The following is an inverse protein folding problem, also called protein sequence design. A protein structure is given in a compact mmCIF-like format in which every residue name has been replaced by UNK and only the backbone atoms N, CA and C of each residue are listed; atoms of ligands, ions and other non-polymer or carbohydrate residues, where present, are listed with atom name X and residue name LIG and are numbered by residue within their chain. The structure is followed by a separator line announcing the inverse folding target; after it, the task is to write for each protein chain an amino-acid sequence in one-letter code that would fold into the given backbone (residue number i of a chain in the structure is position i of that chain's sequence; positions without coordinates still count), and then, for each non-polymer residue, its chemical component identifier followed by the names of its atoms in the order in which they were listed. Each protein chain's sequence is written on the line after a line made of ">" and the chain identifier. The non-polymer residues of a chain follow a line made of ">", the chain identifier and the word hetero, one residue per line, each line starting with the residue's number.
data_IF_956361776465
#
_entry.id   IF_956361776465
#
_cell.length_a   1.000
_cell.length_b   1.000
_cell.length_c   1.000
_cell.angle_alpha   90.00
_cell.angle_beta   90.00
_cell.angle_gamma   90.00
#
_symmetry.space_group_name_H-M   'P 1'
#
loop_
_entity.id
_entity.type
_entity.pdbx_description
1 polymer ?
#
# COMPACT_ATOMS: atom_id res chain seq x y z
N UNK A 1 -0.60 -14.56 2.77
CA UNK A 1 0.26 -13.18 2.80
C UNK A 1 0.78 -13.91 1.04
N UNK A 2 1.09 -13.07 0.06
CA UNK A 2 1.58 -13.18 -0.93
C UNK A 2 3.12 -12.27 -1.06
N UNK A 3 4.02 -12.71 -1.42
CA UNK A 3 5.38 -12.59 -2.21
C UNK A 3 5.89 -12.97 -3.70
N UNK A 4 5.65 -12.10 -4.49
CA UNK A 4 4.66 -11.12 -5.20
C UNK A 4 3.57 -10.96 -6.10
N UNK A 5 3.00 -9.96 -6.22
CA UNK A 5 2.09 -10.26 -7.01
C UNK A 5 2.76 -9.75 -8.20
N UNK A 6 3.71 -8.72 -8.34
CA UNK A 6 4.53 -8.65 -9.52
C UNK A 6 4.79 -9.67 -10.66
N UNK A 7 5.54 -10.95 -9.83
CA UNK A 7 6.29 -11.99 -9.82
C UNK A 7 5.14 -12.81 -10.57
N UNK A 8 3.95 -12.97 -9.62
CA UNK A 8 2.84 -13.90 -10.54
C UNK A 8 2.46 -13.49 -11.64
N UNK A 9 2.33 -11.91 -11.81
CA UNK A 9 1.48 -11.19 -12.90
C UNK A 9 2.93 -11.83 -14.42
N UNK A 10 3.98 -11.57 -13.99
CA UNK A 10 5.22 -11.89 -15.01
C UNK A 10 4.98 -13.52 -15.27
N UNK A 11 4.60 -14.95 -14.25
CA UNK A 11 4.75 -15.94 -14.70
C UNK A 11 3.27 -16.43 -15.29
N UNK A 12 2.50 -15.57 -15.45
CA UNK A 12 1.52 -15.30 -16.12
C UNK A 12 1.65 -15.11 -17.86
N UNK A 13 2.42 -13.54 -17.85
CA UNK A 13 2.92 -13.51 -19.23
C UNK A 13 3.69 -14.17 -19.84
N UNK A 14 4.35 -14.73 -19.54
CA UNK A 14 5.03 -16.25 -20.22
C UNK A 14 4.71 -17.07 -20.26
N UNK A 15 3.85 -17.75 -19.36
CA UNK A 15 2.38 -19.29 -19.97
C UNK A 15 1.12 -18.46 -20.70
N UNK A 16 1.15 -18.01 -20.72
CA UNK A 16 -0.44 -17.39 -21.88
C UNK A 16 0.02 -17.46 -23.15
N UNK A 17 -1.09 -18.28 -24.19
CA UNK A 17 -1.02 -18.02 -26.05
C UNK A 17 -1.27 -16.37 -25.93
N UNK A 18 0.09 -16.07 -26.85
CA UNK A 18 -0.06 -14.53 -27.27
C UNK A 18 -1.55 -14.30 -27.66
N UNK A 19 -2.11 -12.96 -27.53
CA UNK A 19 -3.32 -12.42 -28.02
C UNK A 19 -3.37 -11.62 -29.08
N UNK A 20 -2.12 -11.56 -29.73
CA UNK A 20 -1.55 -11.00 -30.48
C UNK A 20 -1.61 -9.08 -30.42
N UNK A 21 -1.54 -8.95 -28.77
CA UNK A 21 -1.69 -7.62 -28.61
C UNK A 21 -0.77 -7.12 -27.27
N UNK A 22 0.11 -6.12 -27.38
CA UNK A 22 1.16 -5.64 -26.52
C UNK A 22 1.18 -4.36 -25.62
N UNK A 23 0.91 -4.53 -24.53
CA UNK A 23 1.04 -3.50 -23.96
C UNK A 23 2.33 -2.97 -23.30
N UNK A 24 2.74 -1.86 -23.19
CA UNK A 24 4.11 -0.82 -22.60
C UNK A 24 4.98 -2.23 -21.70
N UNK A 25 6.11 -2.46 -22.27
CA UNK A 25 7.25 -3.14 -21.05
C UNK A 25 7.32 -4.75 -21.50
N UNK A 26 6.26 -4.92 -23.19
CA UNK A 26 5.93 -6.21 -23.24
C UNK A 26 4.83 -6.81 -22.74
N UNK A 27 4.13 -7.01 -22.12
CA UNK A 27 3.17 -7.12 -21.49
C UNK A 27 2.11 -7.84 -22.35
N UNK A 28 1.43 -9.06 -22.35
CA UNK A 28 0.32 -9.21 -23.02
C UNK A 28 -1.04 -8.23 -22.20
N UNK A 29 -2.04 -8.03 -22.55
CA UNK A 29 -3.14 -7.64 -21.65
C UNK A 29 -3.82 -8.89 -21.31
N UNK A 30 -3.90 -10.42 -21.76
CA UNK A 30 -4.54 -11.50 -21.30
C UNK A 30 -3.98 -11.69 -20.48
N UNK A 31 -2.65 -11.62 -19.94
CA UNK A 31 -1.66 -12.01 -18.83
C UNK A 31 -1.94 -11.96 -17.50
N UNK A 32 -2.96 -10.41 -17.63
CA UNK A 32 -3.73 -9.74 -16.23
C UNK A 32 -4.71 -10.60 -15.49
N UNK A 33 -5.78 -11.08 -16.60
CA UNK A 33 -7.01 -11.80 -16.11
C UNK A 33 -6.74 -12.55 -14.93
N UNK A 34 -5.57 -13.34 -14.96
CA UNK A 34 -5.75 -14.42 -13.97
C UNK A 34 -5.53 -14.08 -12.81
N UNK A 35 -4.03 -13.16 -12.42
CA UNK A 35 -3.72 -12.87 -11.21
C UNK A 35 -4.86 -11.35 -10.81
N UNK A 36 -5.52 -10.98 -11.44
CA UNK A 36 -6.59 -9.71 -11.08
C UNK A 36 -7.71 -10.75 -10.30
N UNK A 37 -8.33 -11.88 -10.86
CA UNK A 37 -9.10 -12.48 -10.78
C UNK A 37 -8.54 -13.23 -9.40
N UNK A 38 -7.44 -13.32 -9.59
CA UNK A 38 -6.60 -14.17 -8.21
C UNK A 38 -6.27 -12.79 -7.14
N UNK A 39 -6.30 -11.95 -7.13
CA UNK A 39 -6.26 -10.48 -6.38
C UNK A 39 -6.92 -9.88 -5.86
N UNK A 40 -8.34 -10.22 -6.90
CA UNK A 40 -9.67 -9.44 -6.41
C UNK A 40 -10.69 -10.65 -5.81
N UNK A 41 -10.04 -11.66 -5.52
CA UNK A 41 -10.88 -12.94 -4.66
C UNK A 41 -10.98 -12.24 -3.49
N UNK A 42 -10.00 -11.24 -2.86
CA UNK A 42 -9.99 -11.02 -1.72
C UNK A 42 -11.30 -9.99 -1.16
N UNK A 43 -12.41 -10.33 -0.11
CA UNK A 43 -13.17 -9.53 -0.04
C UNK A 43 -14.00 -10.03 1.50
N UNK A 44 -14.73 -8.95 1.78
CA UNK A 44 -15.52 -9.36 3.11
C UNK A 44 -17.01 -9.84 2.50
N UNK A 45 -16.99 -10.62 3.13
CA UNK A 45 -19.05 -11.36 3.32
C UNK A 45 -19.81 -11.35 4.51
N UNK A 46 -20.82 -10.55 3.74
CA UNK A 46 -21.52 -10.35 5.08
C UNK A 46 -22.28 -10.87 5.83
N UNK A 47 -22.79 -12.45 4.92
CA UNK A 47 -23.27 -13.24 5.97
C UNK A 47 -22.76 -14.58 5.91
N UNK A 48 -20.95 -14.09 6.24
CA UNK A 48 -20.03 -15.45 6.23
C UNK A 48 -18.40 -14.65 6.67
N UNK A 49 -17.57 -15.38 6.40
CA UNK A 49 -15.89 -14.89 6.40
C UNK A 49 -15.53 -13.73 5.85
N UNK A 50 -13.96 -13.33 5.94
CA UNK A 50 -13.32 -12.74 4.56
C UNK A 50 -12.38 -13.00 4.52
N UNK A 51 -11.75 -13.16 3.19
CA UNK A 51 -10.66 -13.31 3.02
C UNK A 51 -9.78 -12.22 2.31
N UNK A 52 -8.74 -12.00 3.31
CA UNK A 52 -7.70 -11.00 3.15
C UNK A 52 -6.68 -11.58 2.60
N UNK A 53 -6.03 -10.51 1.50
CA UNK A 53 -4.83 -10.86 0.62
C UNK A 53 -3.76 -9.67 0.69
N UNK A 54 -3.13 -9.78 1.24
CA UNK A 54 -1.46 -8.64 1.33
C UNK A 54 -0.98 -9.34 0.60
N UNK A 55 -0.26 -8.80 -0.11
CA UNK A 55 0.80 -8.98 -1.32
C UNK A 55 1.65 -7.94 -1.47
N UNK A 56 2.79 -8.26 -1.62
CA UNK A 56 3.92 -7.04 -2.16
C UNK A 56 3.75 -7.12 -3.60
N UNK A 57 4.13 -5.55 -4.23
CA UNK A 57 4.29 -5.40 -5.61
C UNK A 57 5.80 -4.62 -5.50
N UNK A 58 6.69 -5.01 -6.38
CA UNK A 58 7.76 -4.44 -7.06
C UNK A 58 7.95 -3.01 -7.33
N UNK A 59 7.91 -1.68 -7.13
CA UNK A 59 7.86 -0.43 -8.04
C UNK A 59 9.69 0.04 -8.19
N UNK A 60 9.70 1.03 -8.67
CA UNK A 60 10.98 1.47 -9.24
C UNK A 60 12.30 0.30 -9.38
N UNK A 61 11.96 -0.69 -10.33
CA UNK A 61 12.46 -1.86 -10.77
C UNK A 61 13.71 -1.05 -12.13
N UNK A 62 12.83 -0.72 -12.72
CA UNK A 62 13.80 0.24 -13.84
C UNK A 62 12.91 -0.96 -14.84
N UNK A 63 12.03 -1.30 -14.51
CA UNK A 63 11.03 -2.55 -15.75
C UNK A 63 9.91 -1.51 -16.03
N UNK A 64 9.70 -1.57 -17.61
CA UNK A 64 8.30 -0.94 -17.63
C UNK A 64 7.22 -1.64 -17.49
N UNK A 65 7.53 -3.11 -17.84
CA UNK A 65 6.78 -4.14 -17.53
C UNK A 65 6.12 -4.04 -16.17
N UNK A 66 7.00 -4.10 -14.98
CA UNK A 66 6.96 -4.14 -13.41
C UNK A 66 5.52 -2.65 -13.16
N UNK A 67 6.02 -1.65 -13.46
CA UNK A 67 5.33 -0.61 -13.89
C UNK A 67 3.84 -0.69 -14.15
N UNK A 68 3.39 -1.23 -15.32
CA UNK A 68 2.57 -1.29 -16.01
C UNK A 68 1.37 -2.33 -14.92
N UNK A 69 2.34 -3.27 -14.72
CA UNK A 69 1.46 -4.63 -12.94
C UNK A 69 0.96 -3.58 -12.37
N UNK A 70 2.19 -2.90 -11.77
CA UNK A 70 1.73 -2.16 -10.41
C UNK A 70 0.41 -0.89 -10.26
N UNK A 71 0.54 -0.06 -11.53
CA UNK A 71 -0.79 0.53 -11.88
C UNK A 71 -2.05 -0.43 -12.32
N UNK A 72 -2.11 -1.18 -12.67
CA UNK A 72 -2.89 -2.54 -13.07
C UNK A 72 -3.56 -2.56 -12.00
N UNK A 73 -2.73 -3.14 -10.86
CA UNK A 73 -3.61 -3.95 -9.58
C UNK A 73 -3.76 -2.79 -8.80
N UNK A 74 -3.19 -1.53 -8.64
CA UNK A 74 -3.47 -0.72 -8.09
C UNK A 74 -5.19 -0.32 -8.23
N UNK A 75 -5.85 -0.13 -9.46
CA UNK A 75 -7.06 -0.17 -9.30
C UNK A 75 -7.91 -1.74 -9.02
N UNK A 76 -7.25 -2.40 -8.57
CA UNK A 76 -7.99 -3.55 -8.08
C UNK A 76 -7.80 -4.11 -6.57
N UNK A 77 -6.90 -3.42 -5.80
CA UNK A 77 -6.64 -3.30 -4.39
C UNK A 77 -7.65 -2.18 -3.56
N UNK A 78 -7.41 -2.02 -2.60
CA UNK A 78 -8.17 -1.02 -1.68
C UNK A 78 -7.03 -0.32 -0.44
N UNK A 79 -6.25 -1.10 -0.18
CA UNK A 79 -5.01 -0.65 0.78
C UNK A 79 -3.95 -0.70 -0.04
N UNK A 80 -3.09 0.61 0.15
CA UNK A 80 -1.31 0.59 -0.06
C UNK A 80 -0.78 0.81 1.01
N UNK A 81 0.45 0.69 1.26
CA UNK A 81 1.47 0.75 2.28
C UNK A 81 2.87 0.78 0.93
N UNK A 82 2.95 1.82 0.69
CA UNK A 82 4.57 2.30 -0.02
C UNK A 82 5.49 2.61 1.30
N UNK A 83 6.66 2.02 0.56
CA UNK A 83 8.21 1.96 1.28
C UNK A 83 8.90 2.61 0.18
N UNK A 84 9.55 4.08 1.21
CA UNK A 84 10.59 4.19 0.17
C UNK A 84 12.13 4.21 0.54
N UNK A 85 12.52 4.05 -0.44
CA UNK A 85 13.78 3.91 -0.57
C UNK A 85 14.81 4.23 -0.15
N UNK A 86 14.25 5.68 0.21
CA UNK A 86 15.55 6.85 0.98
C UNK A 86 16.05 6.70 2.37
N UNK A 87 14.48 6.50 2.60
CA UNK A 87 14.11 6.02 4.49
C UNK A 87 15.14 4.65 4.47
N UNK A 88 14.70 3.88 3.85
CA UNK A 88 15.77 2.69 4.18
C UNK A 88 17.32 2.88 3.90
N UNK A 89 17.73 3.76 2.82
CA UNK A 89 19.15 3.99 2.67
C UNK A 89 19.40 4.41 4.24
N UNK A 90 19.46 5.58 4.52
CA UNK A 90 19.02 6.08 5.68
C UNK A 90 18.74 5.51 7.45
N UNK A 91 18.34 3.57 7.07
CA UNK A 91 18.47 2.67 8.06
C UNK A 91 17.07 3.42 8.97
N UNK A 92 16.04 4.25 8.37
CA UNK A 92 14.71 4.69 8.90
C UNK A 92 13.58 4.07 9.01
N UNK A 93 13.23 2.83 9.93
CA UNK A 93 12.31 2.10 9.95
C UNK A 93 11.37 2.36 11.10
N UNK A 94 9.78 1.89 10.58
CA UNK A 94 9.70 1.03 9.19
C UNK A 94 9.57 2.13 7.91
N UNK A 95 10.38 1.64 6.75
CA UNK A 95 9.99 2.65 5.96
C UNK A 95 9.28 2.88 5.27
N UNK A 96 8.02 3.77 5.53
CA UNK A 96 6.69 3.52 5.34
C UNK A 96 6.59 5.09 4.86
N UNK A 97 6.23 5.75 3.50
CA UNK A 97 6.06 6.54 3.06
C UNK A 97 4.21 6.72 3.25
N UNK A 98 3.88 7.92 4.82
CA UNK A 98 2.40 7.62 5.47
C UNK A 98 1.86 8.71 4.33
N UNK A 99 2.63 9.52 3.22
CA UNK A 99 1.29 10.13 2.32
C UNK A 99 1.15 9.55 1.18
N UNK A 100 2.03 8.74 0.94
CA UNK A 100 1.24 7.32 -0.59
C UNK A 100 0.97 6.58 -0.15
N UNK A 101 0.68 6.29 1.41
CA UNK A 101 0.13 4.84 2.02
C UNK A 101 -0.95 5.59 2.10
N UNK A 102 -2.26 4.24 1.86
CA UNK A 102 -3.61 4.92 2.71
C UNK A 102 -4.47 3.27 2.25
N UNK A 103 -5.90 3.62 2.79
CA UNK A 103 -6.65 2.55 2.87
C UNK A 103 -8.12 3.15 2.24
N UNK A 104 -8.70 3.00 1.13
CA UNK A 104 -10.38 3.36 1.12
C UNK A 104 -11.21 2.90 2.06
N UNK A 105 -11.92 3.76 2.15
CA UNK A 105 -13.45 3.73 3.18
C UNK A 105 -12.59 3.37 4.40
N UNK A 106 -11.37 4.18 5.01
CA UNK A 106 -10.65 3.63 6.26
C UNK A 106 -12.10 4.20 7.68
N UNK A 107 -13.53 4.90 6.49
CA UNK A 107 -14.37 5.64 7.89
C UNK A 107 -14.74 4.34 8.74
N UNK A 108 -14.70 3.21 8.04
CA UNK A 108 -15.52 1.85 7.91
C UNK A 108 -14.75 0.91 9.33
N UNK A 109 -13.46 1.27 9.09
CA UNK A 109 -12.33 0.42 9.86
C UNK A 109 -11.93 1.56 11.21
N UNK A 110 -11.83 2.89 11.49
CA UNK A 110 -11.40 3.84 12.18
C UNK A 110 -12.68 4.13 13.15
N UNK A 111 -12.48 4.22 14.46
CA UNK A 111 -13.48 5.41 15.53
C UNK A 111 -13.18 6.49 14.99
N UNK A 112 -14.35 7.37 15.58
CA UNK A 112 -14.50 8.77 14.98
C UNK A 112 -12.64 9.17 15.58
N UNK A 113 -12.56 8.56 16.86
CA UNK A 113 -11.49 9.74 17.38
C UNK A 113 -10.04 9.12 17.00
N UNK A 114 -9.80 7.91 16.84
CA UNK A 114 -9.14 7.59 15.52
C UNK A 114 -8.82 8.13 14.14
N UNK A 115 -9.97 8.15 13.52
CA UNK A 115 -10.00 8.85 12.21
C UNK A 115 -9.71 10.33 12.23
N UNK A 116 -10.29 11.18 13.38
CA UNK A 116 -9.75 12.38 13.56
C UNK A 116 -7.97 12.62 14.18
N UNK A 117 -8.00 11.89 14.53
CA UNK A 117 -6.11 11.40 14.85
C UNK A 117 -5.08 11.59 13.34
N UNK A 118 -5.89 10.24 12.84
CA UNK A 118 -4.81 10.35 11.78
C UNK A 118 -4.59 11.37 10.92
N UNK A 119 -6.16 12.24 10.38
CA UNK A 119 -6.32 13.46 9.99
C UNK A 119 -5.73 14.52 10.20
N UNK A 120 -5.43 14.91 11.59
CA UNK A 120 -4.68 15.61 11.83
C UNK A 120 -3.13 15.20 11.98
N UNK A 121 -2.85 14.20 12.43
CA UNK A 121 -1.46 13.86 11.52
C UNK A 121 -1.01 13.72 10.17
N UNK A 122 -1.88 13.09 9.62
CA UNK A 122 -1.51 13.64 7.88
C UNK A 122 -0.96 14.82 7.33
N UNK A 123 -2.24 16.05 8.29
CA UNK A 123 -2.63 17.22 8.02
C UNK A 123 -0.90 18.07 8.19
N UNK A 124 -0.37 17.78 9.33
CA UNK A 124 0.81 18.14 9.90
C UNK A 124 2.18 17.72 9.19
N UNK A 125 2.03 16.39 8.86
CA UNK A 125 2.69 16.07 8.00
C UNK A 125 2.81 16.17 6.68
N UNK A 126 1.82 16.62 6.05
CA UNK A 126 1.98 16.95 5.01
C UNK A 126 2.66 17.97 4.10
N UNK A 127 3.40 19.11 5.09
CA UNK A 127 4.02 20.15 5.07
C UNK A 127 6.12 19.68 5.01
N UNK A 128 6.13 18.19 5.38
CA UNK A 128 7.37 17.99 5.68
C UNK A 128 7.77 16.78 4.65
N UNK A 129 8.96 16.72 4.66
CA UNK A 129 9.57 16.06 3.76
C UNK A 129 9.05 14.59 3.87
N UNK A 130 9.09 13.52 3.50
CA UNK A 130 8.96 12.32 3.77
C UNK A 130 9.86 11.53 4.75
N UNK A 131 11.17 11.50 4.82
CA UNK A 131 12.10 11.78 5.81
C UNK A 131 11.42 12.43 7.37
N UNK A 132 11.68 13.55 7.33
CA UNK A 132 11.49 14.87 8.55
C UNK A 132 9.92 13.78 8.89
N UNK A 133 9.02 14.00 8.38
CA UNK A 133 7.40 13.28 8.79
C UNK A 133 7.50 11.56 9.58
N UNK A 134 8.47 10.83 8.88
CA UNK A 134 8.30 9.98 9.07
C UNK A 134 9.43 9.62 10.43
N UNK A 135 10.44 10.06 11.03
CA UNK A 135 10.80 10.26 11.86
C UNK A 135 10.19 10.76 12.73
N UNK A 136 9.45 12.51 12.45
CA UNK A 136 8.81 13.23 13.79
C UNK A 136 7.74 12.37 14.36
N UNK A 137 7.05 11.08 13.63
CA UNK A 137 6.21 10.27 13.46
C UNK A 137 6.60 9.40 15.05
N UNK A 138 7.13 8.34 14.31
CA UNK A 138 8.00 7.73 14.90
C UNK A 138 8.45 8.04 16.26
N UNK A 139 9.42 9.57 16.55
CA UNK A 139 9.77 9.72 17.63
C UNK A 139 8.14 10.35 18.46
N UNK A 140 7.18 10.41 17.34
CA UNK A 140 5.98 10.88 18.91
C UNK A 140 5.29 9.62 19.38
N UNK A 141 5.04 8.50 18.69
CA UNK A 141 4.59 7.63 19.00
C UNK A 141 5.51 6.86 20.23
N UNK A 142 7.25 6.75 19.79
CA UNK A 142 7.90 6.23 21.12
C UNK A 142 7.61 6.88 22.34
N UNK A 143 6.42 8.09 22.50
CA UNK A 143 6.63 8.93 23.49
C UNK A 143 5.63 8.09 24.28
N UNK A 144 4.69 7.31 23.87
CA UNK A 144 3.59 7.09 24.17
C UNK A 144 4.07 5.15 24.33
N UNK A 145 3.03 4.74 25.01
CA UNK A 145 3.05 3.27 25.55
C UNK A 145 2.70 2.11 24.26
N UNK A 146 1.31 2.65 24.14
CA UNK A 146 0.77 2.33 23.13
C UNK A 146 -0.29 3.06 21.43
N UNK A 147 -0.97 2.92 21.05
CA UNK A 147 -1.77 3.73 19.86
C UNK A 147 -2.74 4.24 20.23
N UNK A 148 -3.33 3.81 21.32
CA UNK A 148 -4.51 4.58 22.18
C UNK A 148 -3.85 5.85 23.04
N UNK A 149 -3.03 5.47 23.59
CA UNK A 149 -2.44 6.68 24.22
C UNK A 149 -2.00 7.84 23.09
N UNK A 150 -1.57 7.07 21.97
CA UNK A 150 -1.02 8.20 21.13
C UNK A 150 -2.41 9.07 20.49
N UNK A 151 -3.00 8.36 20.10
CA UNK A 151 -4.61 8.86 19.58
C UNK A 151 -5.33 9.74 20.32
N UNK A 152 -5.03 9.77 21.77
CA UNK A 152 -5.29 10.59 22.72
C UNK A 152 -5.12 12.10 23.10
N UNK A 153 -3.35 11.67 22.89
CA UNK A 153 -2.70 12.74 23.29
C UNK A 153 -2.72 13.57 22.04
N UNK A 154 -2.28 13.06 20.44
CA UNK A 154 -1.97 13.94 19.53
C UNK A 154 -2.65 14.94 18.77
N UNK A 155 -4.24 15.38 19.34
CA UNK A 155 -5.03 16.56 19.48
C UNK A 155 -4.41 17.64 20.25
N UNK A 156 -4.13 17.63 21.39
CA UNK A 156 -3.50 18.39 22.23
C UNK A 156 -1.96 18.75 22.01
N UNK A 157 -1.33 18.00 21.28
CA UNK A 157 0.02 18.26 20.53
C UNK A 157 0.23 19.30 19.72
N UNK A 158 -0.44 19.71 18.81
CA UNK A 158 -0.51 20.79 18.08
C UNK A 158 -1.01 22.31 18.63
#
# INVERSE_FOLDING_TARGET
>A
MLDSLTRLARAYNLTISPTGRTLSGGLDPGALIQPKKFFGAARNIEEGGSLTILATALIETGSRMDDVIFEEFKGTGNMEVHLDRKLQERRIFPAIDINKSGTRREDLLLTNEEYNAVMAVRRVLATETTQEATEKLIHALLKTKNNKEFVQMFPKLI
#
